data_IF_711482282108
#
_entry.id   IF_711482282108
#
_cell.length_a   1.000
_cell.length_b   1.000
_cell.length_c   1.000
_cell.angle_alpha   90.00
_cell.angle_beta   90.00
_cell.angle_gamma   90.00
#
_symmetry.space_group_name_H-M   'P 1'
#
loop_
_entity.id
_entity.type
_entity.pdbx_description
1 polymer ?
#
# COMPACT_ATOMS: atom_id res chain seq x y z
N UNK A 1 -10.10 -8.20 -52.47
CA UNK A 1 -10.48 -7.36 -51.32
C UNK A 1 -9.36 -7.81 -50.51
N UNK A 2 -8.69 -6.57 -51.38
CA UNK A 2 -6.84 -6.84 -50.35
C UNK A 2 -7.29 -6.33 -49.13
N UNK A 3 -6.63 -7.20 -48.18
CA UNK A 3 -6.55 -6.31 -46.81
C UNK A 3 -5.08 -5.76 -46.37
N UNK A 4 -5.61 -4.85 -46.15
CA UNK A 4 -4.44 -3.79 -45.79
C UNK A 4 -3.76 -4.49 -44.69
N UNK A 5 -2.58 -5.37 -44.47
CA UNK A 5 -1.71 -4.99 -43.70
C UNK A 5 -0.99 -3.94 -43.81
N UNK A 6 -1.15 -3.21 -42.65
CA UNK A 6 -0.81 -1.93 -41.42
C UNK A 6 0.22 -1.97 -41.25
N UNK A 7 1.26 -3.43 -41.26
CA UNK A 7 2.45 -3.29 -40.31
C UNK A 7 3.59 -2.61 -40.66
N UNK A 8 3.40 -1.28 -40.13
CA UNK A 8 4.55 -0.42 -40.27
C UNK A 8 4.92 -0.56 -38.55
N UNK A 9 6.40 -0.47 -39.20
CA UNK A 9 7.33 -0.94 -38.34
C UNK A 9 7.78 0.06 -36.46
N UNK A 10 7.07 1.51 -37.40
CA UNK A 10 6.92 2.62 -36.40
C UNK A 10 5.79 2.27 -34.93
N UNK A 11 4.68 1.42 -35.57
CA UNK A 11 4.22 1.40 -34.40
C UNK A 11 4.58 0.21 -33.12
N UNK A 12 5.14 -1.00 -33.57
CA UNK A 12 6.14 -1.95 -32.87
C UNK A 12 6.96 -1.00 -31.61
N UNK A 13 8.08 -0.29 -32.05
CA UNK A 13 8.83 0.58 -31.36
C UNK A 13 8.05 1.50 -30.30
N UNK A 14 7.23 2.53 -30.58
CA UNK A 14 6.71 2.75 -29.67
C UNK A 14 5.64 2.30 -28.86
N UNK A 15 5.10 1.57 -29.36
CA UNK A 15 4.52 0.11 -28.03
C UNK A 15 5.33 -0.11 -27.50
N UNK A 16 6.44 -0.83 -27.43
CA UNK A 16 7.93 -0.91 -26.80
C UNK A 16 8.37 -0.17 -26.17
N UNK A 17 8.28 1.28 -26.43
CA UNK A 17 8.85 2.35 -25.34
C UNK A 17 8.12 2.58 -24.48
N UNK A 18 6.95 2.90 -24.53
CA UNK A 18 5.65 3.06 -24.27
C UNK A 18 5.29 1.56 -22.82
N UNK A 19 5.61 0.64 -23.38
CA UNK A 19 5.59 -0.19 -22.36
C UNK A 19 6.47 -0.61 -21.46
N UNK A 20 8.09 -0.20 -21.38
CA UNK A 20 8.86 0.10 -20.96
C UNK A 20 8.67 1.24 -19.52
N UNK A 21 8.36 2.27 -20.11
CA UNK A 21 8.63 3.42 -19.73
C UNK A 21 7.27 3.55 -18.21
N UNK A 22 6.25 2.79 -18.79
CA UNK A 22 5.22 2.13 -18.05
C UNK A 22 5.58 1.51 -16.89
N UNK A 23 6.62 0.07 -17.52
CA UNK A 23 6.54 -0.92 -16.49
C UNK A 23 7.63 -0.15 -15.80
N UNK A 24 8.91 0.80 -16.19
CA UNK A 24 9.69 1.36 -14.79
C UNK A 24 9.31 2.57 -14.06
N UNK A 25 8.47 2.91 -14.18
CA UNK A 25 7.49 3.71 -13.50
C UNK A 25 6.39 3.48 -12.02
N UNK A 26 6.09 2.51 -12.52
CA UNK A 26 5.31 1.45 -11.79
C UNK A 26 5.84 0.94 -10.66
N UNK A 27 7.32 0.03 -11.33
CA UNK A 27 8.70 -0.50 -10.16
C UNK A 27 9.06 0.80 -9.66
N UNK A 28 9.18 1.50 -9.82
CA UNK A 28 9.78 2.89 -9.31
C UNK A 28 8.83 3.60 -7.58
N UNK A 29 7.45 3.26 -8.63
CA UNK A 29 6.29 3.63 -7.64
C UNK A 29 6.01 2.98 -6.24
N UNK A 30 5.92 1.44 -6.71
CA UNK A 30 5.67 0.22 -5.79
C UNK A 30 6.95 0.28 -4.91
N UNK A 31 8.00 0.62 -5.37
CA UNK A 31 9.32 0.42 -4.49
C UNK A 31 9.03 1.63 -3.14
N UNK A 32 8.71 2.69 -3.70
CA UNK A 32 8.56 4.12 -3.26
C UNK A 32 7.65 3.76 -1.70
N UNK A 33 6.46 2.91 -2.21
CA UNK A 33 5.85 2.67 -1.31
C UNK A 33 5.84 1.30 -0.42
N UNK A 34 6.47 0.59 -1.00
CA UNK A 34 7.13 -0.92 0.14
C UNK A 34 8.30 -0.12 1.33
N UNK A 35 9.19 0.97 0.41
CA UNK A 35 10.16 1.50 1.51
C UNK A 35 9.64 2.42 2.85
N UNK A 36 8.34 3.20 2.31
CA UNK A 36 7.42 3.96 3.18
C UNK A 36 6.65 2.79 4.29
N UNK A 37 6.37 1.86 3.29
CA UNK A 37 5.56 0.65 4.92
C UNK A 37 6.72 0.84 5.69
N UNK A 38 8.00 0.07 5.01
CA UNK A 38 8.83 -0.07 6.11
C UNK A 38 9.22 1.10 7.11
N UNK A 39 9.24 2.19 6.69
CA UNK A 39 9.42 3.18 7.18
C UNK A 39 8.78 3.01 8.32
N UNK A 40 7.21 3.42 8.39
CA UNK A 40 6.75 3.53 8.89
C UNK A 40 6.19 2.47 10.35
N UNK A 41 6.39 1.29 9.60
CA UNK A 41 6.86 -0.13 10.05
C UNK A 41 7.73 -0.13 11.78
N UNK A 42 8.79 0.96 11.30
CA UNK A 42 9.69 1.06 12.44
C UNK A 42 9.43 2.18 13.20
N UNK A 43 9.03 3.16 12.55
CA UNK A 43 8.48 4.30 13.52
C UNK A 43 7.12 3.26 14.82
N UNK A 44 6.45 2.81 14.36
CA UNK A 44 5.05 2.42 15.19
C UNK A 44 6.15 1.34 15.83
N UNK A 45 6.70 0.36 15.60
CA UNK A 45 7.97 0.01 16.46
C UNK A 45 8.53 0.54 18.16
N UNK A 46 8.02 1.35 18.03
CA UNK A 46 8.71 2.80 18.70
C UNK A 46 7.97 3.27 19.78
N UNK A 47 6.50 2.79 19.09
CA UNK A 47 5.47 3.45 19.95
C UNK A 47 4.59 2.51 20.57
N UNK A 48 4.44 2.84 22.05
CA UNK A 48 3.93 1.28 22.33
C UNK A 48 2.20 1.23 22.36
N UNK A 49 1.21 2.44 21.59
CA UNK A 49 0.26 2.37 21.19
C UNK A 49 0.24 1.68 20.15
N UNK A 50 1.04 1.53 18.96
CA UNK A 50 0.94 0.94 17.52
C UNK A 50 1.67 -0.04 17.52
N UNK A 51 2.53 -0.89 18.29
CA UNK A 51 3.05 -1.92 18.88
C UNK A 51 2.76 -3.14 18.38
N UNK A 52 0.93 -3.13 18.35
CA UNK A 52 0.19 -4.67 17.90
C UNK A 52 0.17 -4.65 16.21
N UNK A 53 0.29 -3.67 15.51
CA UNK A 53 0.53 -3.32 14.04
C UNK A 53 1.39 -3.69 13.87
N UNK A 54 2.98 -3.47 14.77
CA UNK A 54 3.65 -3.79 13.51
C UNK A 54 4.53 -5.40 13.09
N UNK A 55 3.95 -6.02 13.62
CA UNK A 55 3.92 -7.66 13.33
C UNK A 55 2.88 -7.41 12.02
N UNK A 56 1.47 -7.35 11.77
CA UNK A 56 0.64 -7.29 10.26
C UNK A 56 1.97 -6.04 9.47
N UNK A 57 1.59 -5.69 9.58
CA UNK A 57 2.49 -4.29 9.17
C UNK A 57 3.64 -4.91 8.68
N UNK A 58 4.62 -5.57 9.65
CA UNK A 58 6.27 -6.26 9.22
C UNK A 58 5.72 -7.07 7.62
N UNK A 59 4.57 -8.15 8.12
CA UNK A 59 4.11 -9.16 6.97
C UNK A 59 3.48 -8.65 5.70
N UNK A 60 2.50 -7.51 6.01
CA UNK A 60 2.23 -6.86 4.83
C UNK A 60 3.21 -6.40 4.06
N UNK A 61 4.18 -5.47 4.35
CA UNK A 61 5.27 -5.05 3.89
C UNK A 61 6.15 -5.69 2.91
N UNK A 62 6.60 -6.96 3.98
CA UNK A 62 7.66 -8.34 3.28
C UNK A 62 6.45 -9.09 2.06
N UNK A 63 5.43 -9.53 2.58
CA UNK A 63 4.51 -9.61 1.29
C UNK A 63 4.50 -9.10 0.00
N UNK A 64 4.94 -7.64 0.14
CA UNK A 64 4.62 -7.05 -1.03
C UNK A 64 6.12 -7.01 -1.69
N UNK A 65 7.01 -6.82 -0.77
CA UNK A 65 8.10 -6.66 -1.56
C UNK A 65 8.46 -8.30 -1.82
N UNK A 66 8.04 -9.31 -1.27
CA UNK A 66 8.28 -10.51 -2.07
C UNK A 66 7.30 -10.84 -3.43
N UNK A 67 6.19 -10.34 -3.21
CA UNK A 67 5.53 -10.17 -4.52
C UNK A 67 5.70 -9.39 -5.77
N UNK A 68 6.91 -8.27 -4.88
CA UNK A 68 7.27 -7.32 -5.91
C UNK A 68 8.59 -8.18 -7.41
N UNK A 69 9.26 -9.03 -6.13
CA UNK A 69 10.41 -9.87 -6.92
C UNK A 69 9.91 -11.22 -7.57
N UNK A 70 9.04 -11.57 -7.70
CA UNK A 70 8.29 -12.43 -8.18
C UNK A 70 7.88 -12.62 -9.25
N UNK A 71 7.73 -11.36 -9.88
CA UNK A 71 6.98 -10.70 -10.97
C UNK A 71 7.57 -11.24 -12.58
N UNK A 72 7.49 -12.53 -12.59
CA UNK A 72 8.28 -13.42 -13.46
C UNK A 72 7.32 -12.91 -14.83
N UNK A 73 7.48 -13.53 -16.08
CA UNK A 73 6.80 -12.81 -17.34
C UNK A 73 6.18 -14.07 -17.60
N UNK A 74 4.59 -13.63 -17.42
CA UNK A 74 4.04 -15.26 -17.79
C UNK A 74 2.60 -14.55 -17.19
N UNK A 75 1.61 -15.99 -17.58
CA UNK A 75 0.28 -15.94 -17.53
C UNK A 75 -0.30 -14.95 -16.16
N UNK A 76 0.44 -15.27 -14.91
CA UNK A 76 -0.12 -15.00 -13.56
C UNK A 76 0.73 -13.13 -13.45
N UNK A 77 1.29 -12.50 -14.04
CA UNK A 77 1.74 -11.40 -14.05
C UNK A 77 0.62 -10.20 -13.23
N UNK A 78 -0.78 -10.67 -14.36
CA UNK A 78 -1.83 -9.64 -13.83
C UNK A 78 -2.27 -10.20 -12.37
N UNK A 79 -2.13 -11.14 -12.01
CA UNK A 79 -3.02 -11.78 -10.55
C UNK A 79 -1.60 -11.10 -9.41
N UNK A 80 -0.41 -11.32 -9.95
CA UNK A 80 0.37 -11.09 -8.64
C UNK A 80 0.47 -9.18 -8.90
N UNK A 81 0.32 -8.86 -9.42
CA UNK A 81 0.27 -7.12 -9.49
C UNK A 81 -1.43 -6.61 -8.93
N UNK A 82 -2.39 -7.59 -8.88
CA UNK A 82 -3.74 -7.68 -8.18
C UNK A 82 -3.09 -7.99 -6.33
N UNK A 83 -2.70 -9.11 -6.15
CA UNK A 83 -2.10 -9.33 -4.75
C UNK A 83 -1.08 -8.02 -4.59
N UNK A 84 0.01 -7.98 -5.19
CA UNK A 84 0.60 -6.61 -4.58
C UNK A 84 -0.70 -5.32 -4.41
N UNK A 85 -1.08 -4.83 -5.36
CA UNK A 85 -1.95 -4.07 -5.05
C UNK A 85 -3.22 -3.82 -3.77
N UNK A 86 -3.80 -5.05 -3.58
CA UNK A 86 -4.15 -5.47 -2.56
C UNK A 86 -3.63 -5.00 -1.37
N UNK A 87 -2.37 -5.84 -0.84
CA UNK A 87 -2.08 -5.90 0.41
C UNK A 87 -1.22 -4.44 0.45
N UNK A 88 -1.17 -3.72 -0.09
CA UNK A 88 -0.55 -2.30 -0.09
C UNK A 88 -2.14 -1.51 0.09
N UNK A 89 -3.34 -1.82 0.04
CA UNK A 89 -4.80 -1.22 0.18
C UNK A 89 -5.30 -1.71 1.20
N UNK A 90 -4.30 -3.05 1.67
CA UNK A 90 -5.17 -3.89 2.83
C UNK A 90 -4.36 -3.05 4.19
N UNK A 91 -2.84 -2.71 3.57
CA UNK A 91 -1.85 -1.95 4.92
C UNK A 91 -2.89 -0.48 5.10
N UNK A 92 -2.77 0.23 4.15
CA UNK A 92 -3.12 1.58 4.19
C UNK A 92 -4.43 1.64 4.70
N UNK A 93 -5.61 0.98 4.55
CA UNK A 93 -6.97 0.68 5.42
C UNK A 93 -6.63 0.45 6.90
N UNK A 94 -5.63 -0.96 7.26
CA UNK A 94 -5.14 -0.85 8.68
C UNK A 94 -4.56 0.13 9.83
N UNK A 95 -4.06 0.96 9.08
CA UNK A 95 -3.24 2.08 9.38
C UNK A 95 -4.37 3.39 9.99
N UNK A 96 -5.05 3.71 8.40
CA UNK A 96 -6.18 4.20 8.33
C UNK A 96 -7.19 4.21 9.99
N UNK A 97 -7.62 2.69 10.15
CA UNK A 97 -9.01 2.96 11.37
C UNK A 97 -7.94 2.97 12.01
N UNK A 98 -6.14 2.46 12.71
CA UNK A 98 -5.67 2.95 13.81
C UNK A 98 -5.64 4.26 14.50
N UNK A 99 -5.61 5.15 12.97
CA UNK A 99 -5.11 6.28 13.00
C UNK A 99 -6.56 7.05 13.88
N UNK A 100 -7.39 6.45 13.37
CA UNK A 100 -9.19 6.93 13.76
C UNK A 100 -9.45 6.49 15.15
N UNK A 101 -8.88 5.50 15.42
CA UNK A 101 -9.34 4.74 16.72
C UNK A 101 -8.14 5.55 17.91
N UNK A 102 -7.08 5.82 17.49
CA UNK A 102 -6.50 7.03 18.41
C UNK A 102 -6.99 8.22 18.57
N UNK A 103 -7.32 9.20 17.64
CA UNK A 103 -7.53 10.07 17.55
C UNK A 103 -8.99 10.24 18.39
N UNK A 104 -9.67 9.18 18.25
CA UNK A 104 -10.95 9.11 19.19
C UNK A 104 -11.59 8.78 20.75
N UNK A 105 -9.95 8.32 21.12
CA UNK A 105 -9.87 8.08 22.54
C UNK A 105 -9.81 9.14 23.24
N UNK A 106 -9.17 10.34 23.07
CA UNK A 106 -8.93 11.68 24.18
C UNK A 106 -10.79 11.85 24.25
N UNK A 107 -11.41 12.18 23.49
CA UNK A 107 -13.07 12.69 24.02
C UNK A 107 -13.53 12.17 24.68
N UNK A 108 -13.73 10.99 25.00
CA UNK A 108 -14.24 9.86 25.40
C UNK A 108 -13.88 10.13 27.11
N UNK A 109 -12.74 10.49 27.64
CA UNK A 109 -11.89 10.96 28.23
C UNK A 109 -12.69 12.35 29.11
N UNK A 110 -12.67 13.05 28.43
CA UNK A 110 -12.68 14.19 28.66
C UNK A 110 -14.25 14.51 29.28
N UNK A 111 -15.07 13.77 28.02
CA UNK A 111 -16.27 14.09 28.95
C UNK A 111 -16.41 13.41 29.84
N UNK A 112 -16.18 12.17 30.52
CA UNK A 112 -16.32 11.18 31.50
C UNK A 112 -15.67 12.36 32.32
N UNK A 113 -14.84 12.82 32.65
CA UNK A 113 -14.26 13.78 33.61
C UNK A 113 -14.75 14.99 34.23
N UNK A 114 -15.73 15.63 32.95
CA UNK A 114 -16.53 16.54 33.16
C UNK A 114 -17.70 15.86 33.90
N UNK A 115 -18.42 14.98 33.58
CA UNK A 115 -19.58 14.58 34.02
C UNK A 115 -19.49 13.70 35.25
N UNK A 116 -18.39 13.86 36.00
CA UNK A 116 -17.59 13.26 36.97
C UNK A 116 -17.86 14.69 38.29
N UNK A 117 -17.16 15.62 37.23
CA UNK A 117 -17.13 16.71 38.57
C UNK A 117 -18.07 17.61 38.47
N UNK A 118 -19.75 17.73 37.38
CA UNK A 118 -20.98 17.76 37.49
C UNK A 118 -21.69 17.03 38.40
N UNK A 119 -21.06 15.76 39.14
CA UNK A 119 -22.10 15.31 39.74
C UNK A 119 -21.58 14.91 41.34
N UNK A 120 -20.36 15.65 41.60
CA UNK A 120 -19.85 16.28 42.63
C UNK A 120 -20.26 17.14 43.45
N UNK A 121 -20.90 17.93 42.77
CA UNK A 121 -20.94 19.37 43.05
C UNK A 121 -22.48 19.62 43.62
#
# INVERSE_FOLDING_TARGET
MPTDRIDSPTDVSSQSTMGWIHSLTALISYLCVIVGMFILTWTFARDVRWRSLVVWSSLLAGAALSLLFVQEEGPWVGLMQRLLITAISGWLIMVAIRVRTIASAPETVASARSGLKSAAG
#
